data_IF_775095269826
#
_entry.id   IF_775095269826
#
_cell.length_a   1.000
_cell.length_b   1.000
_cell.length_c   1.000
_cell.angle_alpha   90.00
_cell.angle_beta   90.00
_cell.angle_gamma   90.00
#
_symmetry.space_group_name_H-M   'P 1'
#
loop_
_entity.id
_entity.type
_entity.pdbx_description
1 polymer ?
#
# COMPACT_ATOMS: atom_id res chain seq x y z
N UNK A 1 64.05 -61.69 -38.63
CA UNK A 1 62.55 -61.56 -38.66
C UNK A 1 61.69 -61.40 -37.36
N UNK A 2 61.89 -60.22 -36.77
CA UNK A 2 61.71 -59.80 -34.96
C UNK A 2 59.98 -59.56 -35.56
N UNK A 3 59.09 -60.20 -35.34
CA UNK A 3 57.84 -59.70 -35.27
C UNK A 3 57.32 -58.84 -34.10
N UNK A 4 57.25 -57.37 -34.89
CA UNK A 4 56.39 -56.50 -33.73
C UNK A 4 55.05 -56.71 -33.54
N UNK A 5 54.15 -56.94 -32.83
CA UNK A 5 52.98 -56.96 -31.97
C UNK A 5 52.78 -55.45 -31.59
N UNK A 6 51.89 -54.50 -32.66
CA UNK A 6 51.40 -53.08 -32.14
C UNK A 6 50.37 -53.78 -31.47
N UNK A 7 49.86 -53.37 -30.14
CA UNK A 7 48.91 -53.37 -29.28
C UNK A 7 47.85 -51.98 -29.81
N UNK A 8 46.36 -52.03 -29.84
CA UNK A 8 45.56 -51.22 -30.26
C UNK A 8 45.13 -50.47 -28.32
N UNK A 9 45.42 -49.58 -28.16
CA UNK A 9 44.63 -49.04 -26.73
C UNK A 9 43.22 -48.24 -27.26
N UNK A 10 41.77 -48.69 -27.10
CA UNK A 10 40.96 -48.35 -26.89
C UNK A 10 40.63 -47.37 -26.02
N UNK A 11 40.37 -46.07 -25.66
CA UNK A 11 40.22 -45.15 -24.94
C UNK A 11 38.68 -44.97 -25.17
N UNK A 12 37.56 -45.51 -24.10
CA UNK A 12 36.43 -44.83 -23.69
C UNK A 12 36.77 -43.83 -22.89
N UNK A 13 36.15 -42.38 -23.57
CA UNK A 13 35.67 -41.43 -22.69
C UNK A 13 34.21 -41.62 -22.65
N UNK A 14 33.87 -41.95 -21.73
CA UNK A 14 32.64 -41.25 -21.02
C UNK A 14 32.44 -40.36 -20.48
N UNK A 15 31.63 -39.11 -21.20
CA UNK A 15 31.62 -37.61 -20.63
C UNK A 15 30.26 -37.44 -20.47
N UNK A 16 29.84 -37.45 -19.26
CA UNK A 16 28.18 -37.32 -19.11
C UNK A 16 27.49 -35.85 -19.36
N UNK A 17 26.16 -35.75 -20.01
CA UNK A 17 26.13 -34.69 -20.44
C UNK A 17 26.13 -33.45 -18.90
N UNK A 18 26.40 -32.35 -19.45
CA UNK A 18 26.61 -31.15 -18.74
C UNK A 18 25.22 -29.91 -19.59
N UNK A 19 23.94 -30.84 -19.27
CA UNK A 19 22.95 -29.85 -19.21
C UNK A 19 23.14 -28.15 -19.13
N UNK A 20 23.12 -27.30 -20.27
CA UNK A 20 23.60 -26.02 -19.74
C UNK A 20 22.04 -25.68 -19.20
N UNK A 21 22.50 -24.92 -17.71
CA UNK A 21 21.54 -24.35 -17.22
C UNK A 21 20.96 -23.15 -17.92
N UNK A 22 20.19 -22.83 -18.76
CA UNK A 22 19.72 -21.67 -19.14
C UNK A 22 18.88 -21.05 -18.59
N UNK A 23 18.94 -20.25 -17.05
CA UNK A 23 18.36 -19.78 -16.55
C UNK A 23 19.00 -18.31 -16.31
N UNK A 24 19.09 -17.39 -17.42
CA UNK A 24 19.31 -15.76 -17.43
C UNK A 24 17.94 -15.56 -17.35
N UNK A 25 17.57 -14.70 -16.63
CA UNK A 25 16.10 -13.75 -16.17
C UNK A 25 17.05 -12.52 -16.59
N UNK A 26 17.12 -12.20 -17.63
CA UNK A 26 17.71 -10.74 -17.86
C UNK A 26 16.57 -10.15 -18.65
N UNK A 27 16.23 -9.35 -17.31
CA UNK A 27 15.77 -8.06 -17.44
C UNK A 27 16.21 -6.62 -15.90
N UNK A 28 16.84 -6.72 -16.43
CA UNK A 28 17.34 -5.50 -15.26
C UNK A 28 16.72 -4.25 -15.30
N UNK A 29 15.03 -3.77 -15.06
CA UNK A 29 14.52 -2.98 -14.45
C UNK A 29 15.05 -1.81 -13.59
N UNK A 30 15.17 -0.71 -14.16
CA UNK A 30 15.16 0.45 -13.07
C UNK A 30 14.47 0.78 -12.70
N UNK A 31 14.57 1.24 -11.38
CA UNK A 31 13.04 1.88 -10.53
C UNK A 31 13.78 3.03 -9.24
N UNK A 32 13.16 3.95 -8.82
CA UNK A 32 13.79 4.50 -7.49
C UNK A 32 12.89 4.10 -6.47
N UNK A 33 14.17 3.63 -5.43
CA UNK A 33 13.88 3.28 -4.59
C UNK A 33 14.53 3.88 -3.55
N UNK A 34 14.30 4.66 -1.98
CA UNK A 34 14.94 4.54 -0.62
C UNK A 34 16.46 3.70 -0.50
N UNK A 35 16.14 2.71 -0.92
CA UNK A 35 17.00 1.10 -0.68
C UNK A 35 17.15 0.31 -1.83
N UNK A 36 18.79 -0.17 -2.49
CA UNK A 36 18.81 -1.44 -3.44
C UNK A 36 18.37 -2.57 -2.38
N UNK A 37 18.00 -3.58 -3.23
CA UNK A 37 18.26 -5.08 -2.24
C UNK A 37 19.11 -5.84 -3.17
N UNK A 38 20.14 -6.48 -2.44
CA UNK A 38 21.09 -7.32 -3.12
C UNK A 38 20.02 -8.63 -3.03
N UNK A 39 19.32 -9.34 -2.64
CA UNK A 39 18.75 -10.48 -3.23
C UNK A 39 16.85 -10.34 -4.20
N UNK A 40 16.96 -11.33 -4.84
CA UNK A 40 15.59 -11.10 -5.16
C UNK A 40 14.96 -12.53 -5.25
N UNK A 41 13.47 -12.73 -5.73
CA UNK A 41 12.86 -13.37 -6.31
C UNK A 41 11.81 -13.49 -6.72
N UNK A 42 11.21 -14.20 -7.81
CA UNK A 42 9.99 -14.09 -8.70
C UNK A 42 9.04 -15.24 -7.61
N UNK A 43 7.66 -14.28 -7.42
CA UNK A 43 6.45 -14.88 -6.71
C UNK A 43 6.21 -16.15 -7.56
N UNK A 44 6.28 -16.94 -8.61
CA UNK A 44 6.26 -17.89 -9.97
C UNK A 44 7.68 -18.72 -9.27
N UNK A 45 8.43 -18.44 -8.62
CA UNK A 45 9.38 -19.43 -7.52
C UNK A 45 8.84 -19.96 -6.55
N UNK A 46 7.68 -19.74 -5.85
CA UNK A 46 6.83 -19.93 -4.57
C UNK A 46 5.65 -20.45 -5.14
N UNK A 47 5.78 -20.98 -6.43
CA UNK A 47 3.94 -21.78 -7.26
C UNK A 47 2.70 -20.87 -7.05
N UNK A 48 3.18 -19.68 -7.40
CA UNK A 48 2.09 -18.46 -7.46
C UNK A 48 2.10 -18.58 -9.16
N UNK A 49 0.94 -18.42 -9.48
CA UNK A 49 -0.06 -18.97 -10.68
C UNK A 49 -0.69 -17.65 -11.02
N UNK A 50 -0.47 -17.10 -11.93
CA UNK A 50 -0.90 -15.64 -12.25
C UNK A 50 -2.22 -15.78 -13.45
N UNK A 51 -2.80 -16.41 -13.21
CA UNK A 51 -4.70 -16.90 -14.09
C UNK A 51 -5.71 -16.15 -13.81
N UNK A 52 -5.55 -15.11 -12.70
CA UNK A 52 -6.71 -14.56 -11.73
C UNK A 52 -7.61 -15.31 -10.99
N UNK A 53 -7.54 -16.56 -10.70
CA UNK A 53 -8.58 -17.48 -9.83
C UNK A 53 -8.17 -18.24 -9.10
N UNK A 54 -6.89 -18.91 -9.16
CA UNK A 54 -5.94 -19.90 -7.84
C UNK A 54 -5.64 -18.90 -7.14
N UNK A 55 -5.72 -19.25 -6.03
CA UNK A 55 -5.22 -17.78 -4.83
C UNK A 55 -3.93 -18.38 -4.33
N UNK A 56 -3.26 -17.25 -4.66
CA UNK A 56 -1.50 -16.88 -4.49
C UNK A 56 -1.27 -16.63 -3.00
N UNK A 57 -2.20 -16.80 -1.64
CA UNK A 57 -1.85 -16.13 -0.64
C UNK A 57 -0.70 -16.90 0.19
N UNK A 58 -0.62 -18.47 -0.22
CA UNK A 58 0.52 -19.38 0.39
C UNK A 58 1.63 -19.11 -0.72
N UNK A 59 1.53 -18.40 -2.03
CA UNK A 59 3.05 -18.22 -2.25
C UNK A 59 3.36 -17.16 -1.74
N UNK A 60 2.73 -15.97 -1.65
CA UNK A 60 3.28 -14.96 -1.13
C UNK A 60 3.74 -14.78 0.36
N UNK A 61 3.02 -16.14 0.76
CA UNK A 61 3.55 -15.89 2.54
C UNK A 61 4.84 -16.75 2.42
N UNK A 62 5.25 -17.88 1.73
CA UNK A 62 6.30 -18.82 1.44
C UNK A 62 7.52 -17.94 0.73
N UNK A 63 7.01 -16.79 -0.12
CA UNK A 63 8.12 -15.95 -0.94
C UNK A 63 8.49 -15.35 0.44
N UNK A 64 7.89 -14.28 0.89
CA UNK A 64 8.26 -13.58 2.14
C UNK A 64 8.88 -13.62 3.19
N UNK A 65 8.21 -15.67 3.88
CA UNK A 65 8.98 -16.19 4.67
C UNK A 65 10.53 -16.32 4.08
N UNK A 66 10.62 -16.77 3.18
CA UNK A 66 12.17 -17.29 2.79
C UNK A 66 13.20 -15.67 2.50
N UNK A 67 12.34 -14.73 1.46
CA UNK A 67 12.79 -13.68 1.37
C UNK A 67 13.16 -13.03 2.87
N UNK A 68 12.49 -13.08 3.62
CA UNK A 68 13.20 -12.34 5.02
C UNK A 68 14.50 -12.79 5.45
N UNK A 69 15.13 -14.21 5.23
CA UNK A 69 15.96 -14.52 5.83
C UNK A 69 17.35 -13.56 5.38
N UNK A 70 17.51 -12.79 4.14
CA UNK A 70 18.14 -11.98 3.64
C UNK A 70 18.03 -10.41 4.39
N UNK A 71 16.96 -10.12 4.99
CA UNK A 71 17.36 -9.09 5.47
C UNK A 71 18.50 -8.32 6.43
N UNK A 72 19.29 -9.00 7.13
CA UNK A 72 20.54 -8.57 7.49
C UNK A 72 21.92 -8.94 6.30
N UNK A 73 21.48 -9.03 5.28
CA UNK A 73 22.42 -9.06 4.22
C UNK A 73 21.84 -8.11 3.08
N UNK A 74 21.25 -7.19 3.40
CA UNK A 74 20.97 -6.03 1.71
C UNK A 74 20.00 -6.42 1.87
N UNK A 75 18.82 -6.40 2.49
CA UNK A 75 17.29 -6.78 1.85
C UNK A 75 17.02 -7.74 1.30
N UNK A 76 15.53 -7.65 0.79
CA UNK A 76 15.13 -8.74 -0.93
C UNK A 76 14.28 -7.56 -1.30
N UNK A 77 13.71 -8.41 -2.66
CA UNK A 77 12.90 -7.85 -3.76
C UNK A 77 12.25 -9.50 -3.97
N UNK A 78 10.86 -9.15 -3.55
CA UNK A 78 9.76 -10.10 -4.20
C UNK A 78 9.34 -9.60 -5.78
N UNK A 79 9.42 -10.20 -6.71
CA UNK A 79 8.99 -9.61 -8.00
C UNK A 79 7.54 -10.38 -8.58
N UNK A 80 6.62 -9.65 -8.74
CA UNK A 80 5.36 -10.04 -9.06
C UNK A 80 5.19 -9.98 -10.69
N UNK A 81 5.44 -11.31 -11.26
CA UNK A 81 5.67 -10.61 -13.07
C UNK A 81 4.49 -10.54 -13.57
N UNK A 82 4.42 -10.78 -14.91
CA UNK A 82 3.27 -10.26 -15.77
C UNK A 82 1.68 -11.51 -15.49
N UNK A 83 0.55 -11.03 -15.22
CA UNK A 83 -0.55 -11.72 -14.85
C UNK A 83 -1.38 -11.51 -13.86
N UNK A 84 -2.72 -12.10 -13.79
CA UNK A 84 -3.41 -11.65 -12.68
C UNK A 84 -3.09 -12.56 -11.21
N UNK A 85 -3.01 -11.96 -9.83
CA UNK A 85 -2.65 -12.76 -9.02
C UNK A 85 -3.72 -12.53 -7.75
N UNK A 86 -4.78 -13.38 -7.81
CA UNK A 86 -6.06 -13.74 -6.71
C UNK A 86 -5.07 -13.76 -5.36
N UNK A 87 -5.17 -13.15 -4.52
CA UNK A 87 -4.55 -13.48 -2.84
C UNK A 87 -5.65 -12.63 -1.74
N UNK A 88 -5.51 -13.13 -1.03
CA UNK A 88 -5.90 -12.74 0.34
C UNK A 88 -5.00 -11.65 0.85
N UNK A 89 -5.18 -11.65 1.97
CA UNK A 89 -3.80 -10.75 2.77
C UNK A 89 -2.78 -11.18 3.18
N UNK A 90 -1.52 -10.47 3.45
CA UNK A 90 0.31 -11.04 3.45
C UNK A 90 1.00 -9.70 4.42
N UNK A 91 1.83 -10.45 5.09
CA UNK A 91 2.63 -9.31 6.23
C UNK A 91 3.94 -9.00 5.29
N UNK A 92 4.59 -7.84 5.10
CA UNK A 92 5.82 -7.75 4.55
C UNK A 92 6.27 -7.90 5.41
N UNK A 93 7.87 -7.67 5.62
CA UNK A 93 8.81 -7.56 6.40
C UNK A 93 10.02 -6.39 6.22
N UNK A 94 11.12 -6.29 7.31
CA UNK A 94 11.84 -4.72 7.65
C UNK A 94 12.82 -5.60 6.39
N UNK A 95 13.43 -4.31 5.73
CA UNK A 95 14.27 -3.93 4.10
C UNK A 95 13.70 -4.99 3.29
N UNK A 96 12.51 -4.85 3.06
CA UNK A 96 11.83 -5.63 1.92
C UNK A 96 11.40 -4.48 0.39
N UNK A 97 11.57 -5.18 -0.47
CA UNK A 97 10.51 -4.24 -1.78
C UNK A 97 10.09 -5.58 -2.30
N UNK A 98 8.57 -5.24 -2.47
CA UNK A 98 7.31 -5.46 -2.95
C UNK A 98 7.58 -5.08 -4.61
N UNK A 99 7.54 -5.81 -5.59
CA UNK A 99 7.69 -4.87 -7.23
C UNK A 99 6.81 -5.45 -8.16
N UNK A 100 6.45 -4.87 -8.64
CA UNK A 100 4.92 -5.21 -9.55
C UNK A 100 5.27 -4.73 -11.02
N UNK A 101 5.00 -5.87 -12.09
CA UNK A 101 5.37 -5.99 -13.29
C UNK A 101 4.34 -4.82 -13.69
N UNK A 102 4.71 -4.04 -15.05
CA UNK A 102 3.61 -3.14 -15.33
C UNK A 102 2.23 -4.00 -15.91
N UNK A 103 2.49 -5.33 -16.41
CA UNK A 103 1.23 -6.04 -16.49
C UNK A 103 0.50 -7.48 -15.27
N UNK A 104 1.20 -6.97 -14.10
CA UNK A 104 0.60 -7.46 -13.09
C UNK A 104 -0.35 -6.66 -12.20
N UNK A 105 -1.35 -7.76 -12.08
CA UNK A 105 -2.79 -7.42 -11.69
C UNK A 105 -2.80 -7.89 -10.24
N UNK A 106 -2.47 -7.28 -9.12
CA UNK A 106 -2.82 -8.42 -7.80
C UNK A 106 -3.99 -8.18 -7.86
N UNK A 107 -5.57 -9.15 -7.48
CA UNK A 107 -6.56 -9.00 -6.95
C UNK A 107 -7.06 -9.47 -5.58
N UNK A 108 -7.38 -8.98 -4.78
CA UNK A 108 -8.10 -8.85 -3.57
C UNK A 108 -8.93 -10.15 -3.42
N UNK A 109 -8.92 -11.48 -2.37
CA UNK A 109 -9.93 -12.52 -2.53
C UNK A 109 -11.41 -11.59 -1.88
N UNK A 110 -12.10 -12.25 -2.37
CA UNK A 110 -13.40 -11.94 -2.09
C UNK A 110 -13.94 -12.68 -0.94
N UNK A 111 -12.87 -13.98 -0.53
CA UNK A 111 -13.36 -14.50 0.33
C UNK A 111 -12.90 -14.02 1.36
N UNK A 112 -13.67 -13.88 2.83
CA UNK A 112 -13.66 -12.96 3.94
C UNK A 112 -12.72 -13.98 4.57
N UNK A 113 -12.49 -15.19 4.62
CA UNK A 113 -11.56 -16.23 5.39
C UNK A 113 -10.20 -15.94 4.96
N UNK A 114 -9.64 -15.70 3.86
CA UNK A 114 -8.77 -14.71 3.40
C UNK A 114 -8.14 -13.57 4.07
N UNK A 115 -9.25 -13.41 4.93
CA UNK A 115 -8.48 -11.23 5.50
C UNK A 115 -8.38 -12.18 7.31
N UNK A 116 -7.50 -12.29 7.77
CA UNK A 116 -7.14 -12.37 9.48
C UNK A 116 -7.78 -11.06 9.85
N UNK A 117 -8.55 -11.56 10.87
CA UNK A 117 -8.88 -10.61 11.81
C UNK A 117 -7.66 -10.03 13.00
N UNK A 118 -7.87 -8.63 13.29
CA UNK A 118 -6.89 -8.40 14.09
C UNK A 118 -7.51 -7.06 14.93
N UNK A 119 -6.70 -6.65 16.02
CA UNK A 119 -7.29 -5.84 16.91
C UNK A 119 -7.61 -4.25 16.25
N UNK A 120 -8.52 -3.75 16.52
CA UNK A 120 -8.46 -2.38 16.54
C UNK A 120 -7.48 -1.13 16.28
N UNK A 121 -7.10 -0.16 15.67
CA UNK A 121 -6.11 0.95 15.77
C UNK A 121 -6.00 0.76 17.49
N UNK A 122 -4.57 1.16 18.31
CA UNK A 122 -4.64 1.37 19.43
C UNK A 122 -5.36 2.95 19.86
N UNK A 123 -4.83 3.61 18.72
CA UNK A 123 -5.42 5.22 18.87
C UNK A 123 -6.92 5.51 18.56
N UNK A 124 -7.47 4.47 18.25
CA UNK A 124 -8.94 4.53 17.81
C UNK A 124 -10.08 3.78 18.73
N UNK A 125 -9.61 2.90 19.75
CA UNK A 125 -10.22 1.89 20.34
C UNK A 125 -11.11 1.05 20.91
N UNK A 126 -11.94 1.18 19.21
CA UNK A 126 -12.86 0.90 18.39
C UNK A 126 -12.73 0.36 17.04
N UNK A 127 -13.08 -0.88 16.03
CA UNK A 127 -13.50 -0.86 14.95
C UNK A 127 -14.00 0.45 14.33
N UNK A 128 -13.83 0.73 13.09
CA UNK A 128 -14.24 2.29 12.54
C UNK A 128 -15.47 1.89 12.10
N UNK A 129 -15.83 0.80 11.31
CA UNK A 129 -17.13 0.52 10.73
C UNK A 129 -18.17 -0.02 11.36
N UNK A 130 -17.66 -0.51 12.25
CA UNK A 130 -18.33 -1.41 13.00
C UNK A 130 -17.69 -1.77 14.83
N UNK A 131 -18.50 -1.95 15.96
CA UNK A 131 -17.63 -2.21 17.02
C UNK A 131 -16.85 -3.82 17.01
N UNK A 132 -15.82 -3.72 17.70
CA UNK A 132 -15.51 -5.02 17.85
C UNK A 132 -13.73 -4.81 16.97
N UNK A 133 -13.13 -5.99 16.21
CA UNK A 133 -11.61 -5.95 15.56
C UNK A 133 -12.23 -5.22 14.08
N UNK A 134 -11.02 -5.85 13.74
CA UNK A 134 -11.04 -5.02 12.02
C UNK A 134 -10.45 -6.46 10.74
N UNK A 135 -10.73 -6.12 9.43
CA UNK A 135 -9.99 -7.12 8.64
C UNK A 135 -8.65 -6.62 8.69
N UNK A 136 -7.78 -7.41 8.60
CA UNK A 136 -5.71 -6.91 8.02
C UNK A 136 -6.09 -6.62 6.41
N UNK A 137 -5.26 -5.46 6.20
CA UNK A 137 -5.38 -4.91 5.30
C UNK A 137 -4.59 -6.06 3.94
N UNK A 138 -4.87 -5.79 2.82
CA UNK A 138 -4.26 -6.81 1.74
C UNK A 138 -2.90 -6.87 1.67
N UNK A 139 -2.16 -5.97 1.45
CA UNK A 139 -0.83 -5.44 2.04
C UNK A 139 -0.72 -4.74 3.57
N UNK A 140 -0.14 -6.03 4.48
CA UNK A 140 0.20 -5.69 5.82
C UNK A 140 1.47 -5.86 6.14
N UNK A 141 1.70 -4.53 7.06
CA UNK A 141 3.01 -4.83 7.79
C UNK A 141 3.08 -3.78 9.25
N UNK A 142 3.98 -4.58 9.88
CA UNK A 142 3.82 -3.83 11.75
C UNK A 142 5.38 -3.62 11.91
N UNK A 143 5.48 -2.81 12.64
CA UNK A 143 6.88 -2.68 13.19
C UNK A 143 7.75 -3.21 12.16
N UNK A 144 8.12 -2.14 10.85
CA UNK A 144 9.35 -2.40 9.73
C UNK A 144 10.06 -1.50 9.94
N UNK A 145 11.23 -1.61 9.05
CA UNK A 145 12.05 -0.71 9.20
C UNK A 145 13.12 -1.03 7.07
N UNK A 146 12.60 0.08 6.64
CA UNK A 146 12.83 0.14 4.90
C UNK A 146 11.91 -0.71 4.13
N UNK A 147 11.04 -0.44 4.24
CA UNK A 147 10.03 -0.91 3.03
C UNK A 147 9.66 -0.10 1.56
N UNK A 148 9.64 -0.94 1.03
CA UNK A 148 9.58 -0.40 -0.67
C UNK A 148 8.15 -1.17 -1.13
N UNK A 149 7.47 -0.57 -1.65
CA UNK A 149 6.20 -1.21 -2.11
C UNK A 149 6.09 -0.50 -4.11
N UNK A 150 6.41 -1.04 -4.96
CA UNK A 150 6.75 -0.39 -6.17
C UNK A 150 6.59 -1.05 -7.52
N UNK A 151 6.87 -0.44 -8.38
CA UNK A 151 6.58 -1.45 -9.60
C UNK A 151 6.88 -0.56 -10.54
N UNK A 152 6.14 -1.05 -12.22
CA UNK A 152 6.01 -0.37 -13.58
C UNK A 152 4.99 0.01 -13.55
N UNK A 153 3.97 0.42 -12.49
CA UNK A 153 2.48 1.28 -12.87
C UNK A 153 2.11 -0.45 -13.07
N UNK A 154 1.71 -1.43 -11.85
CA UNK A 154 1.53 -2.59 -11.69
C UNK A 154 -0.07 -2.25 -10.98
N UNK A 155 -0.83 -2.88 -11.55
CA UNK A 155 -2.17 -2.86 -10.78
C UNK A 155 -2.77 -3.63 -9.10
N UNK A 156 -3.12 -2.88 -8.18
CA UNK A 156 -3.71 -3.35 -6.80
C UNK A 156 -4.97 -3.21 -7.21
N UNK A 157 -6.06 -4.55 -7.52
CA UNK A 157 -7.12 -4.26 -7.41
C UNK A 157 -8.09 -4.72 -6.24
N UNK A 158 -8.30 -4.05 -5.35
CA UNK A 158 -9.20 -4.12 -3.94
C UNK A 158 -10.24 -4.99 -4.36
N UNK A 159 -11.13 -5.28 -5.44
CA UNK A 159 -12.62 -6.03 -5.39
C UNK A 159 -13.19 -5.55 -4.47
N UNK A 160 -13.37 -4.22 -4.27
CA UNK A 160 -14.39 -3.49 -2.93
C UNK A 160 -15.44 -3.73 -2.94
N UNK A 161 -16.32 -4.08 -4.25
CA UNK A 161 -17.74 -3.69 -4.54
C UNK A 161 -18.60 -4.65 -3.43
N UNK A 162 -18.12 -5.93 -2.93
CA UNK A 162 -18.76 -6.54 -2.04
C UNK A 162 -18.74 -6.19 -0.54
N UNK A 163 -17.75 -5.37 -0.34
CA UNK A 163 -17.36 -4.67 1.12
C UNK A 163 -18.65 -3.45 0.50
N UNK A 164 -18.25 -2.69 -0.06
CA UNK A 164 -19.76 -1.62 -0.25
C UNK A 164 -20.79 -1.86 -0.29
N UNK A 165 -21.26 -2.82 -0.61
CA UNK A 165 -22.81 -3.68 -1.01
C UNK A 165 -22.96 -4.40 0.65
N UNK A 166 -22.17 -4.44 1.66
CA UNK A 166 -21.85 -4.95 2.65
C UNK A 166 -21.98 -3.93 4.17
N UNK A 167 -21.58 -2.81 3.80
CA UNK A 167 -21.55 -1.68 4.37
C UNK A 167 -22.67 -0.78 4.03
N UNK A 168 -23.49 -0.93 3.10
CA UNK A 168 -24.44 -0.19 2.85
C UNK A 168 -25.49 -0.98 3.08
N UNK A 169 -25.81 -2.13 3.62
CA UNK A 169 -26.73 -2.98 4.28
C UNK A 169 -26.89 -3.36 5.45
N UNK A 170 -25.68 -3.06 6.21
CA UNK A 170 -25.32 -2.63 7.60
C UNK A 170 -25.38 -4.37 8.36
N UNK A 171 -24.59 -5.10 6.78
CA UNK A 171 -24.23 -6.74 7.05
C UNK A 171 -22.55 -6.76 7.24
N UNK A 172 -21.97 -5.72 7.66
CA UNK A 172 -20.50 -6.09 8.22
C UNK A 172 -20.37 -6.33 9.59
N UNK A 173 -19.57 -7.57 9.93
CA UNK A 173 -19.30 -8.08 11.72
C UNK A 173 -18.32 -7.51 11.97
N UNK A 174 -17.09 -6.90 11.38
CA UNK A 174 -15.99 -6.39 11.65
C UNK A 174 -15.59 -5.03 10.52
N UNK A 175 -15.08 -4.16 11.07
CA UNK A 175 -14.41 -3.07 10.41
C UNK A 175 -13.70 -3.64 8.83
N UNK A 176 -13.94 -3.35 7.83
CA UNK A 176 -13.78 -3.64 6.45
C UNK A 176 -12.19 -3.27 5.90
N UNK A 177 -11.48 -4.35 5.71
CA UNK A 177 -10.02 -3.83 5.27
C UNK A 177 -9.69 -2.96 4.14
N UNK A 178 -8.46 -2.86 4.26
CA UNK A 178 -7.75 -1.84 3.53
C UNK A 178 -7.02 -2.23 2.60
N UNK A 179 -6.37 -1.76 1.45
CA UNK A 179 -5.57 -1.98 0.39
C UNK A 179 -3.87 -2.15 1.06
N UNK A 180 -3.47 -1.18 1.40
CA UNK A 180 -2.18 -0.93 1.96
C UNK A 180 -2.14 -0.78 3.51
N UNK A 181 -1.78 -0.96 4.19
CA UNK A 181 -1.42 -0.56 5.66
C UNK A 181 0.03 -0.90 6.00
N UNK A 182 1.02 -0.15 6.85
CA UNK A 182 2.01 -0.35 7.49
C UNK A 182 2.18 0.62 9.04
N UNK A 183 2.13 -0.37 9.69
CA UNK A 183 2.29 0.71 11.09
C UNK A 183 3.42 0.64 12.07
N UNK A 184 3.69 1.37 12.83
CA UNK A 184 4.50 1.43 13.37
C UNK A 184 6.00 1.34 13.38
N UNK A 185 6.18 1.82 12.09
CA UNK A 185 7.43 1.41 11.00
C UNK A 185 7.97 2.74 10.63
N UNK A 186 9.41 2.97 10.31
CA UNK A 186 10.29 3.87 9.33
C UNK A 186 10.78 3.78 8.50
N UNK A 187 10.82 4.47 7.74
CA UNK A 187 11.35 4.75 6.10
C UNK A 187 10.34 4.01 5.42
N UNK A 188 9.48 4.42 4.91
CA UNK A 188 8.97 3.57 3.96
C UNK A 188 8.36 4.51 2.63
N UNK A 189 8.34 3.66 1.54
CA UNK A 189 8.32 3.73 0.02
C UNK A 189 6.75 2.90 -0.55
N UNK A 190 5.73 3.79 -1.00
CA UNK A 190 4.79 3.48 -1.78
C UNK A 190 4.94 4.45 -3.18
N UNK A 191 5.02 3.53 -4.18
CA UNK A 191 5.48 4.64 -5.34
C UNK A 191 4.73 4.00 -6.69
N UNK A 192 4.71 4.62 -7.61
CA UNK A 192 4.65 4.11 -8.97
C UNK A 192 3.71 2.67 -9.43
N UNK A 193 2.37 2.62 -8.73
CA UNK A 193 1.71 2.11 -8.84
C UNK A 193 0.14 2.46 -8.98
N UNK A 194 -0.77 1.42 -9.55
CA UNK A 194 -2.30 1.88 -9.73
C UNK A 194 -2.97 1.15 -9.01
N UNK A 195 -3.71 1.78 -8.12
CA UNK A 195 -4.65 1.36 -7.23
C UNK A 195 -6.35 1.34 -7.68
N UNK A 196 -7.01 0.44 -6.97
CA UNK A 196 -7.85 0.25 -7.35
C UNK A 196 -9.26 -0.77 -6.74
N UNK A 197 -10.25 0.35 -6.26
CA UNK A 197 -11.72 -0.55 -5.89
C UNK A 197 -11.15 -0.84 -4.59
N UNK A 198 -10.55 -0.53 -3.81
CA UNK A 198 -10.20 -0.67 -2.40
C UNK A 198 -11.53 -1.07 -1.46
N UNK A 199 -11.82 -1.89 -0.70
CA UNK A 199 -12.70 -2.06 0.32
C UNK A 199 -13.35 -1.01 0.95
N UNK A 200 -12.16 -0.23 1.52
CA UNK A 200 -12.22 1.06 1.97
C UNK A 200 -10.73 1.49 1.89
N UNK A 201 -10.33 2.06 3.15
CA UNK A 201 -8.95 3.27 2.36
C UNK A 201 -7.96 2.34 1.62
N UNK A 202 -7.57 3.07 0.82
CA UNK A 202 -6.40 2.55 -0.22
C UNK A 202 -5.22 2.64 0.36
N UNK A 203 -4.43 3.87 1.13
CA UNK A 203 -3.26 3.74 1.51
C UNK A 203 -3.09 3.89 3.10
N UNK A 204 -2.66 3.57 3.96
CA UNK A 204 -2.74 3.80 5.44
C UNK A 204 -1.64 3.83 5.84
N UNK A 205 -0.41 4.38 6.19
CA UNK A 205 0.30 4.52 6.89
C UNK A 205 -0.10 5.40 8.22
N UNK A 206 0.28 4.48 9.25
CA UNK A 206 0.34 4.86 10.61
C UNK A 206 1.24 4.63 11.89
N UNK A 207 0.99 5.15 12.52
CA UNK A 207 2.18 5.19 13.74
C UNK A 207 3.47 5.59 13.02
N UNK A 208 4.18 6.24 11.93
CA UNK A 208 5.38 5.80 11.12
C UNK A 208 6.15 7.11 10.67
N UNK A 209 7.18 7.12 10.61
CA UNK A 209 7.93 8.17 10.35
C UNK A 209 8.91 7.96 8.91
N UNK A 210 9.16 8.87 8.60
CA UNK A 210 10.06 8.78 7.11
C UNK A 210 9.33 8.37 5.89
N UNK A 211 7.94 8.98 5.68
CA UNK A 211 6.76 8.21 4.70
C UNK A 211 7.11 8.80 3.34
N UNK A 212 7.37 8.00 2.61
CA UNK A 212 7.15 8.99 1.11
C UNK A 212 5.85 7.91 0.49
N UNK A 213 5.15 8.56 -0.44
CA UNK A 213 3.87 7.99 -1.00
C UNK A 213 3.72 8.78 -2.32
N UNK A 214 4.50 8.75 -3.99
CA UNK A 214 4.53 9.08 -4.66
C UNK A 214 4.25 8.29 -5.88
N UNK A 215 3.77 9.16 -7.17
CA UNK A 215 3.36 8.70 -8.39
C UNK A 215 2.44 7.40 -8.40
N UNK A 216 1.50 7.81 -7.63
CA UNK A 216 0.18 6.55 -7.40
C UNK A 216 -0.93 7.16 -8.48
N UNK A 217 -1.45 6.19 -9.01
CA UNK A 217 -2.75 6.12 -9.19
C UNK A 217 -3.81 5.36 -8.76
N UNK A 218 -5.11 6.21 -7.96
CA UNK A 218 -5.72 5.67 -6.98
C UNK A 218 -6.86 5.92 -8.07
N UNK A 219 -7.75 4.51 -7.95
CA UNK A 219 -8.88 5.03 -8.50
C UNK A 219 -10.16 4.17 -8.25
N UNK A 220 -11.51 4.79 -7.25
CA UNK A 220 -12.20 4.03 -7.08
C UNK A 220 -14.02 4.79 -7.76
N UNK A 221 -15.13 4.40 -7.43
CA UNK A 221 -16.57 4.76 -7.74
C UNK A 221 -16.29 5.74 -7.21
N UNK A 222 -16.69 7.18 -7.34
CA UNK A 222 -17.08 8.46 -6.58
C UNK A 222 -18.50 8.00 -5.71
N UNK A 223 -19.01 7.00 -5.88
CA UNK A 223 -19.68 6.39 -5.21
C UNK A 223 -19.76 5.45 -4.12
N UNK A 224 -18.66 5.08 -3.97
CA UNK A 224 -17.51 3.87 -3.18
C UNK A 224 -17.53 4.32 -1.88
N UNK A 225 -18.04 3.73 -0.61
CA UNK A 225 -18.15 3.97 0.47
C UNK A 225 -17.14 4.13 1.20
N UNK A 226 -16.10 5.51 1.41
CA UNK A 226 -14.75 5.83 2.54
C UNK A 226 -13.46 5.16 1.86
N UNK A 227 -13.87 5.24 0.35
CA UNK A 227 -12.68 4.78 -0.40
C UNK A 227 -11.62 6.15 -0.51
N UNK A 228 -11.37 6.57 0.76
CA UNK A 228 -10.46 7.87 0.95
C UNK A 228 -8.83 7.09 -0.13
N UNK A 229 -8.71 8.01 -0.35
CA UNK A 229 -7.19 7.76 -1.31
C UNK A 229 -5.63 7.79 -0.17
N UNK A 230 -5.18 8.56 0.65
CA UNK A 230 -4.03 8.30 1.18
C UNK A 230 -4.44 8.68 2.37
N UNK A 231 -4.09 7.81 3.62
CA UNK A 231 -4.64 8.41 4.99
C UNK A 231 -2.96 8.68 5.83
N UNK A 232 -2.01 9.78 5.95
CA UNK A 232 -1.44 9.10 6.76
C UNK A 232 -1.96 9.47 8.21
N UNK A 233 -1.48 8.87 8.65
CA UNK A 233 -2.53 8.46 10.89
C UNK A 233 -1.25 8.65 11.58
N UNK A 234 -1.24 9.50 12.58
CA UNK A 234 -0.38 9.73 13.33
C UNK A 234 1.19 9.89 12.76
N UNK A 235 1.97 10.01 11.51
CA UNK A 235 2.59 9.91 10.65
C UNK A 235 3.83 10.81 11.19
N UNK A 236 4.99 10.83 11.23
CA UNK A 236 6.20 12.11 10.94
C UNK A 236 6.87 12.24 10.02
N UNK A 237 7.17 13.23 9.54
CA UNK A 237 8.06 13.14 8.18
C UNK A 237 7.64 12.49 6.82
N UNK A 238 6.61 13.14 6.19
CA UNK A 238 5.44 12.32 5.48
C UNK A 238 5.57 13.11 3.93
N UNK A 239 5.61 12.89 3.21
CA UNK A 239 5.67 13.50 1.31
C UNK A 239 4.75 12.31 0.75
N UNK A 240 3.40 12.98 0.34
CA UNK A 240 2.59 12.86 -0.68
C UNK A 240 3.05 13.88 -1.90
N UNK A 241 3.35 13.41 -3.11
CA UNK A 241 3.81 13.52 -4.36
C UNK A 241 3.18 13.14 -5.61
N UNK A 242 2.84 13.88 -6.89
CA UNK A 242 3.25 13.18 -7.95
C UNK A 242 1.56 12.30 -8.08
N UNK A 243 0.58 12.48 -7.03
CA UNK A 243 -0.17 11.67 -7.37
C UNK A 243 -1.86 11.76 -8.19
N UNK A 244 -2.48 10.99 -8.45
CA UNK A 244 -3.66 11.29 -9.45
C UNK A 244 -4.78 10.46 -8.78
N UNK A 245 -5.45 10.88 -8.40
CA UNK A 245 -7.06 10.37 -7.15
C UNK A 245 -8.04 10.27 -8.01
N UNK A 246 -8.77 9.31 -7.95
CA UNK A 246 -10.43 9.52 -7.89
C UNK A 246 -11.03 8.79 -6.84
N UNK A 247 -11.80 9.30 -6.10
CA UNK A 247 -12.38 9.07 -4.98
C UNK A 247 -13.42 8.75 -4.43
N UNK A 248 -14.30 7.93 -4.20
CA UNK A 248 -15.58 8.16 -3.19
C UNK A 248 -15.97 8.61 -2.03
N UNK A 249 -14.99 9.27 -1.24
CA UNK A 249 -14.65 10.25 -0.22
C UNK A 249 -13.29 11.06 -0.21
N UNK A 250 -12.75 11.16 1.12
CA UNK A 250 -11.38 12.59 0.87
C UNK A 250 -10.15 11.83 -0.26
N UNK A 251 -9.57 12.77 -1.05
CA UNK A 251 -8.50 12.39 -1.76
C UNK A 251 -7.14 11.92 -0.44
N UNK A 252 -7.25 12.77 0.02
CA UNK A 252 -5.62 13.05 1.48
C UNK A 252 -6.74 12.72 2.43
N UNK A 253 -6.97 12.05 3.58
CA UNK A 253 -7.49 12.31 4.62
C UNK A 253 -6.44 12.05 5.98
N UNK A 254 -5.52 13.55 6.10
CA UNK A 254 -5.13 13.40 7.49
C UNK A 254 -5.53 13.31 8.87
N UNK A 255 -4.96 12.08 9.75
CA UNK A 255 -5.44 11.74 10.71
C UNK A 255 -4.78 11.63 12.13
N UNK A 256 -4.83 11.29 12.93
CA UNK A 256 -4.17 10.86 14.20
C UNK A 256 -5.02 10.03 15.41
N UNK A 257 -5.85 9.62 14.90
CA UNK A 257 -6.66 8.22 16.27
C UNK A 257 -8.20 9.61 16.81
N UNK A 258 -8.85 8.80 17.38
CA UNK A 258 -9.97 9.13 17.45
C UNK A 258 -10.35 9.23 19.28
N UNK A 259 -10.80 10.43 19.19
CA UNK A 259 -11.64 10.35 20.66
C UNK A 259 -10.72 10.01 22.34
N UNK A 260 -10.84 9.94 23.04
CA UNK A 260 -10.53 9.40 23.97
C UNK A 260 -9.30 8.53 24.20
N UNK A 261 -9.12 7.56 22.92
CA UNK A 261 -8.29 6.83 22.46
C UNK A 261 -7.00 7.29 22.05
N UNK A 262 -7.43 8.44 21.03
CA UNK A 262 -6.42 9.26 20.32
C UNK A 262 -5.84 10.13 20.86
N UNK A 263 -6.13 10.83 21.93
CA UNK A 263 -5.93 11.86 22.82
C UNK A 263 -5.06 10.85 24.39
N UNK A 264 -5.37 9.73 24.40
CA UNK A 264 -4.37 8.76 25.40
C UNK A 264 -3.13 8.78 24.62
N UNK A 265 -3.56 8.33 23.29
CA UNK A 265 -2.67 7.81 22.43
C UNK A 265 -1.35 8.86 22.20
N UNK A 266 -2.11 9.89 22.18
CA UNK A 266 -0.94 11.36 21.68
C UNK A 266 -0.03 11.60 21.02
N UNK A 267 -0.32 10.63 20.24
CA UNK A 267 0.77 10.70 18.57
C UNK A 267 -0.07 11.66 17.79
N UNK A 268 0.95 13.07 17.15
CA UNK A 268 -0.05 13.61 16.24
C UNK A 268 0.78 13.13 14.90
N UNK A 269 0.05 13.55 13.51
CA UNK A 269 0.21 13.87 11.84
C UNK A 269 0.96 15.06 12.13
N UNK A 270 2.61 15.07 11.53
CA UNK A 270 3.31 16.23 11.44
C UNK A 270 4.26 16.09 10.51
N UNK A 271 4.75 17.13 10.03
CA UNK A 271 5.88 17.20 9.68
C UNK A 271 5.46 16.59 7.61
N UNK A 272 4.10 16.85 7.44
CA UNK A 272 3.73 16.43 6.22
C UNK A 272 3.50 17.67 4.97
N UNK A 273 4.35 16.77 3.61
CA UNK A 273 3.82 17.84 2.39
C UNK A 273 2.88 17.23 1.89
N UNK A 274 2.15 17.60 0.92
CA UNK A 274 1.51 17.63 -0.14
C UNK A 274 1.49 18.20 -1.30
N UNK A 275 1.63 17.41 -2.35
CA UNK A 275 2.43 18.23 -3.75
C UNK A 275 2.20 17.79 -4.94
N UNK A 276 2.00 18.62 -6.12
CA UNK A 276 1.81 17.84 -7.18
C UNK A 276 0.46 16.91 -7.06
N UNK A 277 -0.74 17.23 -6.62
CA UNK A 277 -1.63 16.31 -6.49
C UNK A 277 -2.87 16.61 -7.06
N UNK A 278 -3.70 15.68 -8.53
CA UNK A 278 -5.14 15.72 -8.76
C UNK A 278 -5.68 15.03 -8.48
N UNK A 279 -6.90 15.35 -7.74
CA UNK A 279 -7.89 14.69 -7.30
C UNK A 279 -9.31 15.22 -7.67
N UNK A 280 -10.07 13.91 -7.87
CA UNK A 280 -12.02 14.18 -8.19
C UNK A 280 -12.36 13.77 -7.11
N UNK A 281 -13.16 14.07 -6.17
CA UNK A 281 -13.55 13.74 -5.41
C UNK A 281 -15.29 14.81 -5.16
N UNK A 282 -16.22 14.27 -6.10
CA UNK A 282 -17.28 15.25 -5.72
C UNK A 282 -18.32 15.37 -4.81
N UNK A 283 -17.91 14.29 -3.95
CA UNK A 283 -18.95 14.49 -2.74
C UNK A 283 -18.08 14.07 -1.42
N UNK A 284 -16.79 15.13 -1.49
CA UNK A 284 -15.86 15.12 0.05
C UNK A 284 -14.94 16.04 -0.84
N UNK A 285 -13.10 15.88 0.25
CA UNK A 285 -12.55 16.78 -0.07
C UNK A 285 -11.35 16.59 -0.76
N UNK A 286 -10.70 17.66 -1.25
CA UNK A 286 -8.89 16.85 -1.95
C UNK A 286 -8.18 16.67 -0.88
N UNK A 287 -8.37 17.51 0.44
CA UNK A 287 -7.36 17.33 1.64
C UNK A 287 -8.40 17.66 2.88
N UNK A 288 -8.61 16.64 3.59
CA UNK A 288 -9.29 16.80 5.05
C UNK A 288 -7.90 16.45 5.99
N UNK A 289 -8.68 17.49 6.70
CA UNK A 289 -7.40 17.05 8.31
C UNK A 289 -8.69 16.92 8.99
N UNK A 290 -8.62 15.89 9.72
CA UNK A 290 -9.48 15.06 10.31
C UNK A 290 -10.67 14.02 9.74
N UNK A 291 -11.88 13.15 10.42
CA UNK A 291 -12.32 14.11 11.92
C UNK A 291 -11.40 13.19 13.06
N UNK A 292 -10.93 12.12 12.58
CA UNK A 292 -9.79 11.11 13.70
C UNK A 292 -9.09 12.65 14.08
N UNK A 293 -8.70 13.19 14.49
CA UNK A 293 -7.94 14.43 14.65
C UNK A 293 -7.39 14.40 16.44
N UNK A 294 -7.60 13.48 16.84
CA UNK A 294 -7.81 13.33 18.50
C UNK A 294 -6.12 13.44 19.17
N UNK A 295 -5.07 12.68 18.30
CA UNK A 295 -3.63 13.26 19.03
C UNK A 295 -2.98 14.31 18.21
N UNK A 296 -3.64 15.27 17.41
CA UNK A 296 -3.27 16.39 16.89
C UNK A 296 -2.66 16.57 15.20
N UNK A 297 -2.48 17.25 14.81
CA UNK A 297 -2.13 17.94 13.33
C UNK A 297 -1.78 18.95 13.22
N UNK A 298 -0.25 19.05 12.86
CA UNK A 298 0.18 19.86 12.69
C UNK A 298 1.34 19.85 11.61
N UNK A 299 1.80 21.48 11.13
CA UNK A 299 2.93 21.36 10.38
C UNK A 299 2.19 20.81 8.69
N UNK A 300 1.39 20.84 8.41
CA UNK A 300 0.90 20.13 6.85
C UNK A 300 1.48 21.46 5.72
N UNK A 301 1.67 21.32 4.40
CA UNK A 301 2.30 21.75 3.44
C UNK A 301 1.70 21.57 2.50
N UNK A 302 0.68 22.26 1.53
CA UNK A 302 -0.27 21.64 0.33
C UNK A 302 0.20 22.69 -0.88
N UNK A 303 0.94 22.64 -1.90
CA UNK A 303 1.21 23.26 -3.18
C UNK A 303 1.06 22.44 -4.00
N UNK A 304 1.14 23.34 -5.63
CA UNK A 304 0.59 22.58 -6.59
C UNK A 304 -0.57 21.46 -6.18
N UNK A 305 -1.81 21.68 -5.84
CA UNK A 305 -2.82 21.10 -5.81
C UNK A 305 -4.05 21.17 -7.23
N UNK A 306 -4.47 19.93 -8.11
CA UNK A 306 -5.20 20.12 -8.97
C UNK A 306 -6.55 20.00 -8.43
N UNK A 307 -7.74 20.25 -7.84
CA UNK A 307 -8.91 19.77 -7.69
C UNK A 307 -9.81 19.76 -8.68
N UNK A 308 -10.51 18.58 -9.17
CA UNK A 308 -11.54 18.94 -10.77
C UNK A 308 -12.30 17.75 -9.41
N UNK A 309 -13.80 18.47 -10.12
CA UNK A 309 -14.91 18.28 -9.72
C UNK A 309 -15.29 17.98 -8.29
N UNK A 310 -14.56 18.86 -7.22
CA UNK A 310 -14.57 18.01 -5.92
C UNK A 310 -15.12 19.01 -4.72
N UNK A 311 -15.58 18.12 -3.94
CA UNK A 311 -17.05 19.50 -2.88
C UNK A 311 -16.35 20.45 -2.23
N UNK A 312 -14.77 20.13 -1.91
CA UNK A 312 -13.82 20.98 -0.66
C UNK A 312 -12.46 21.13 -1.63
N UNK A 313 -11.21 21.93 -1.57
CA UNK A 313 -10.09 21.87 -1.82
C UNK A 313 -9.74 21.32 -0.10
N UNK A 314 -9.32 21.82 0.47
CA UNK A 314 -8.90 21.84 2.08
C UNK A 314 -10.16 21.61 3.11
N UNK A 315 -10.08 20.95 3.65
CA UNK A 315 -11.60 20.59 4.89
C UNK A 315 -11.17 19.96 6.05
N UNK A 316 -11.17 21.50 6.94
CA UNK A 316 -11.15 20.58 8.69
C UNK A 316 -12.37 20.30 9.05
N UNK A 317 -11.93 18.83 9.60
CA UNK A 317 -13.25 18.11 10.24
C UNK A 317 -12.56 17.85 12.08
N UNK A 318 -13.68 18.11 12.77
CA UNK A 318 -13.51 17.97 14.37
C UNK A 318 -15.21 17.69 14.88
N UNK A 319 -15.59 17.47 15.80
CA UNK A 319 -16.33 17.38 16.51
C UNK A 319 -15.85 17.58 18.12
N UNK A 320 -16.86 18.35 18.86
CA UNK A 320 -16.94 18.35 20.61
C UNK A 320 -16.80 16.46 21.41
N UNK A 321 -15.60 16.34 21.92
CA UNK A 321 -15.03 15.08 22.41
C UNK A 321 -13.94 14.74 21.48
N UNK A 322 -13.47 15.28 20.27
CA UNK A 322 -12.37 14.73 19.72
C UNK A 322 -11.21 15.14 20.05
N UNK A 323 -11.06 16.54 21.01
CA UNK A 323 -9.44 16.86 21.67
C UNK A 323 -8.91 17.15 20.24
N UNK A 324 -7.53 17.30 21.15
CA UNK A 324 -6.73 17.29 20.03
C UNK A 324 -6.57 18.69 19.82
N UNK A 325 -5.63 18.83 18.23
CA UNK A 325 -5.55 20.45 17.63
C UNK A 325 -5.35 20.05 15.89
N UNK A 326 -5.49 21.13 15.46
CA UNK A 326 -5.16 21.17 14.08
C UNK A 326 -4.64 22.92 14.08
N UNK A 327 -2.77 22.41 13.22
CA UNK A 327 -2.74 24.29 13.91
C UNK A 327 -1.68 24.30 12.84
N UNK A 328 -1.19 25.15 12.14
CA UNK A 328 -0.14 25.04 11.30
C UNK A 328 -0.27 24.61 10.05
N UNK A 329 -1.23 24.87 9.33
CA UNK A 329 -1.52 24.74 8.16
C UNK A 329 -1.41 25.71 7.07
N UNK A 330 -0.23 24.92 5.76
CA UNK A 330 0.00 25.92 5.08
C UNK A 330 -0.21 26.19 3.62
N UNK A 331 -1.20 26.60 3.01
CA UNK A 331 -1.80 26.19 1.46
C UNK A 331 -1.34 27.22 0.89
N UNK A 332 -0.03 26.78 -0.46
CA UNK A 332 0.25 28.00 -1.37
C UNK A 332 -0.70 28.01 -2.20
N UNK A 333 -0.95 26.98 -3.45
CA UNK A 333 -1.18 26.97 -4.57
C UNK A 333 -2.35 25.73 -4.71
N UNK A 334 -3.58 26.10 -4.56
CA UNK A 334 -4.71 25.38 -5.01
C UNK A 334 -5.51 25.80 -6.50
N UNK A 335 -5.44 24.85 -7.57
CA UNK A 335 -6.08 25.05 -8.77
C UNK A 335 -7.20 24.70 -8.51
N UNK A 336 -8.34 25.44 -8.17
CA UNK A 336 -9.79 24.57 -8.31
C UNK A 336 -10.36 24.77 -9.47
N UNK A 337 -10.48 23.76 -10.48
CA UNK A 337 -11.45 23.69 -11.84
C UNK A 337 -12.64 23.01 -11.51
N UNK A 338 -13.35 23.82 -11.43
CA UNK A 338 -15.03 23.50 -11.39
C UNK A 338 -15.71 23.10 -10.02
N UNK A 339 -16.08 23.80 -9.20
CA UNK A 339 -15.91 23.47 -7.66
C UNK A 339 -17.83 23.68 -7.33
N UNK A 340 -18.30 23.06 -6.87
CA UNK A 340 -19.70 22.22 -6.29
C UNK A 340 -20.37 23.54 -5.02
N UNK A 341 -19.16 24.03 -4.14
CA UNK A 341 -19.10 24.71 -3.07
C UNK A 341 -17.69 24.80 -2.25
N UNK A 342 -17.33 26.07 -2.06
CA UNK A 342 -16.35 26.43 -1.11
C UNK A 342 -16.66 26.37 0.74
N UNK A 343 -17.38 25.20 1.41
CA UNK A 343 -17.38 25.34 2.74
C UNK A 343 -16.30 24.91 3.77
N UNK A 344 -16.05 26.22 4.40
CA UNK A 344 -15.77 26.01 5.80
C UNK A 344 -16.63 25.82 6.87
N UNK A 345 -16.85 24.41 7.05
CA UNK A 345 -17.46 23.78 8.36
C UNK A 345 -16.93 23.81 9.36
N UNK A 346 -16.77 23.96 10.70
CA UNK A 346 -16.84 23.50 11.71
C UNK A 346 -17.98 22.89 12.37
N UNK A 347 -18.12 21.72 12.61
CA UNK A 347 -19.46 21.17 13.07
C UNK A 347 -18.81 20.95 14.59
#
# INVERSE_FOLDING_TARGET
MVVEVLAIVVLLISASGAESRKAKFGNHFEYSAISCRAHGASLTDFGGVGDGTTSNTKAFKTAIDHLSQFSSFGGSELFVPPGKWLTGSFNLTSHFTLYLHKDAVLLASQDENEWPLIDPLPSYGRGRDTEGGRFSSLIFGTNLTDVVITGDNGTIDGQGEVWWQKFHKGELNYTRPYLIEIMFSDRVQISNLTLMNSPSWNVHPVYSSNVIVQSLTILAPVTSPNTDGINPDSCTNTRIEDCYIVSGDDCVAVKSGWDEYGIAFGMPTKQLVIRRLTCISPFSAVIALGSEMSGGIQDVRAEDIVAIDSESGVRIKTAIGRGGFVKDIYEITVLMQIITSILMRSQ
#
